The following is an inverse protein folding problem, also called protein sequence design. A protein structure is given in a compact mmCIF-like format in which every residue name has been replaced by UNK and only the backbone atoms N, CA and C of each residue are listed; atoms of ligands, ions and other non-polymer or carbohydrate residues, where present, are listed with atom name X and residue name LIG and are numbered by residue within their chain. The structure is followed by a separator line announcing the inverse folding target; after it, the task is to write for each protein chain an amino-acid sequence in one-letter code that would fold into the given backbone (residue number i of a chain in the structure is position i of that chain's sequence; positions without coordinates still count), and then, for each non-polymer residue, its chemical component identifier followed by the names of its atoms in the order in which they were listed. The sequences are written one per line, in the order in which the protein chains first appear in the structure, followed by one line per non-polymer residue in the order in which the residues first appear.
data_IF_998033662228
#
_entry.id   IF_998033662228
#
_cell.length_a   1.000
_cell.length_b   1.000
_cell.length_c   1.000
_cell.angle_alpha   90.00
_cell.angle_beta   90.00
_cell.angle_gamma   90.00
#
_symmetry.space_group_name_H-M   'P 1'
#
loop_
_entity.id
_entity.type
_entity.pdbx_description
1 polymer ?
#
# COMPACT_ATOMS: atom_id res chain seq x y z
N UNK A 1 -14.11 38.83 18.56
CA UNK A 1 -12.77 40.47 18.72
C UNK A 1 -11.66 39.33 18.31
N UNK A 2 -10.97 40.52 17.26
CA UNK A 2 -10.13 40.37 15.85
C UNK A 2 -9.76 38.80 15.69
N UNK A 3 -10.30 38.54 14.26
CA UNK A 3 -9.37 37.99 13.05
C UNK A 3 -7.89 38.28 13.08
N UNK A 4 -7.05 37.16 13.28
CA UNK A 4 -5.12 36.66 13.53
C UNK A 4 -4.94 35.75 12.61
N UNK A 5 -5.48 35.79 11.94
CA UNK A 5 -5.12 34.84 10.36
C UNK A 5 -5.10 35.14 8.85
N UNK A 6 -4.57 36.55 9.01
CA UNK A 6 -4.16 36.82 7.47
C UNK A 6 -2.24 36.83 7.50
N UNK A 7 -1.95 36.16 7.00
CA UNK A 7 -0.71 36.04 6.31
C UNK A 7 -0.69 35.11 5.09
N UNK A 8 -0.66 35.58 3.94
CA UNK A 8 -0.38 35.07 3.07
C UNK A 8 1.26 33.68 2.77
N UNK A 9 0.16 32.74 3.01
CA UNK A 9 0.74 31.54 2.35
C UNK A 9 0.16 31.10 1.20
N UNK A 10 0.93 30.30 0.38
CA UNK A 10 0.40 29.94 -1.04
C UNK A 10 -0.45 28.86 -0.80
N UNK A 11 -1.37 28.62 -1.82
CA UNK A 11 -2.10 27.49 -2.03
C UNK A 11 -1.40 26.05 -0.92
N UNK A 12 -2.06 25.17 -0.63
CA UNK A 12 -1.40 23.94 -0.22
C UNK A 12 -0.75 23.04 -0.92
N UNK A 13 -1.18 23.06 -1.97
CA UNK A 13 -0.22 23.00 -3.32
C UNK A 13 0.96 23.69 -3.57
N UNK A 14 1.22 24.65 -3.50
CA UNK A 14 2.35 25.78 -3.42
C UNK A 14 3.05 25.69 -2.24
N UNK A 15 2.88 25.05 -0.96
CA UNK A 15 3.32 25.09 0.30
C UNK A 15 3.45 23.28 0.30
N UNK A 16 2.96 22.65 -0.17
CA UNK A 16 3.52 21.28 0.02
C UNK A 16 4.71 21.45 -1.23
N UNK A 17 5.03 21.77 -2.25
CA UNK A 17 6.01 21.68 -3.64
C UNK A 17 7.09 22.49 -2.89
N UNK A 18 6.72 23.97 -2.11
CA UNK A 18 8.14 24.42 -1.38
C UNK A 18 8.68 23.77 -0.55
N UNK A 19 8.04 22.77 0.33
CA UNK A 19 8.49 22.00 1.38
C UNK A 19 9.31 21.21 0.91
N UNK A 20 8.56 20.13 -0.35
CA UNK A 20 9.56 19.33 -1.02
C UNK A 20 10.90 19.51 -1.78
N UNK A 21 10.97 20.79 -1.69
CA UNK A 21 11.98 21.68 -2.68
C UNK A 21 12.87 22.08 -2.03
N UNK A 22 12.55 22.32 -0.57
CA UNK A 22 13.47 22.49 0.72
C UNK A 22 14.07 21.55 1.06
N UNK A 23 13.58 20.65 0.96
CA UNK A 23 13.44 19.02 2.32
C UNK A 23 12.92 19.31 3.54
N UNK A 24 12.03 20.30 3.41
CA UNK A 24 11.51 20.48 4.96
C UNK A 24 10.24 19.76 4.90
N UNK A 25 11.08 18.16 5.68
CA UNK A 25 9.91 17.13 5.70
C UNK A 25 9.12 17.30 7.46
N UNK A 26 9.75 18.02 8.05
CA UNK A 26 8.60 18.68 9.52
C UNK A 26 7.69 19.88 9.11
N UNK A 27 8.05 20.66 8.25
CA UNK A 27 6.93 21.35 7.15
C UNK A 27 5.80 20.68 6.41
N UNK A 28 6.47 19.86 6.10
CA UNK A 28 5.74 18.47 5.21
C UNK A 28 4.43 18.20 5.87
N UNK A 29 4.74 17.76 7.07
CA UNK A 29 3.58 16.88 7.81
C UNK A 29 3.10 17.86 8.38
N UNK A 30 3.31 19.21 8.71
CA UNK A 30 2.58 19.94 9.00
C UNK A 30 1.42 20.86 8.34
N UNK A 31 1.74 20.51 7.20
CA UNK A 31 0.71 20.82 6.03
C UNK A 31 0.32 19.96 5.65
N UNK A 32 0.31 18.23 5.72
CA UNK A 32 -0.61 17.26 5.60
C UNK A 32 -1.40 17.06 6.64
N UNK A 33 -0.61 17.21 7.97
CA UNK A 33 -1.81 17.32 9.14
C UNK A 33 -2.76 18.43 8.98
N UNK A 34 -2.67 19.56 8.72
CA UNK A 34 -3.66 20.54 8.37
C UNK A 34 -4.60 20.75 7.40
N UNK A 35 -4.40 19.92 6.26
CA UNK A 35 -5.16 19.37 5.23
C UNK A 35 -6.14 18.57 5.60
N UNK A 36 -5.59 17.38 6.61
CA UNK A 36 -6.38 16.31 7.26
C UNK A 36 -7.39 16.69 8.10
N UNK A 37 -7.15 17.62 8.84
CA UNK A 37 -7.75 18.18 10.03
C UNK A 37 -8.99 19.16 8.93
N UNK A 38 -8.37 20.22 8.15
CA UNK A 38 -9.64 20.62 7.97
C UNK A 38 -10.56 19.71 6.46
N UNK A 39 -10.25 18.81 6.18
CA UNK A 39 -11.24 17.65 5.50
C UNK A 39 -11.89 16.97 6.79
N UNK A 40 -11.41 16.64 7.65
CA UNK A 40 -12.31 16.02 8.76
C UNK A 40 -13.23 16.78 9.48
N UNK A 41 -13.06 18.34 9.62
CA UNK A 41 -14.01 19.10 10.06
C UNK A 41 -14.89 19.68 8.68
N UNK A 42 -14.74 19.70 7.52
CA UNK A 42 -15.69 19.75 6.44
C UNK A 42 -16.56 17.96 6.21
N UNK A 43 -15.57 17.21 6.89
CA UNK A 43 -16.80 15.80 6.47
C UNK A 43 -16.52 15.42 5.52
N UNK A 44 -15.06 15.22 4.90
CA UNK A 44 -14.62 14.33 4.07
C UNK A 44 -13.75 13.74 4.82
N UNK A 45 -14.03 12.20 4.93
CA UNK A 45 -13.65 10.99 5.20
C UNK A 45 -12.45 10.96 4.59
N UNK A 46 -12.51 10.61 3.59
CA UNK A 46 -11.47 10.28 2.50
C UNK A 46 -10.63 10.80 2.51
N UNK A 47 -10.31 12.41 2.38
CA UNK A 47 -9.03 13.48 2.03
C UNK A 47 -8.68 13.38 3.83
N UNK A 48 -9.27 13.38 4.82
CA UNK A 48 -8.81 13.18 6.11
C UNK A 48 -7.84 12.27 6.06
N UNK A 49 -8.25 10.91 5.90
CA UNK A 49 -7.29 9.64 5.67
C UNK A 49 -6.20 9.76 4.87
N UNK A 50 -6.05 10.39 3.98
CA UNK A 50 -5.44 10.51 3.02
C UNK A 50 -3.91 11.28 3.55
N UNK A 51 -4.63 12.78 3.90
CA UNK A 51 -3.48 13.65 4.14
C UNK A 51 -3.09 13.24 6.08
N UNK A 52 -4.00 13.16 6.91
CA UNK A 52 -3.98 12.50 7.86
C UNK A 52 -2.34 11.39 8.12
N UNK A 53 -3.26 10.08 7.60
CA UNK A 53 -1.59 9.14 7.04
C UNK A 53 -0.39 9.30 6.50
N UNK A 54 -0.72 10.76 5.41
CA UNK A 54 0.98 10.90 4.73
C UNK A 54 1.62 11.41 5.92
N UNK A 55 0.85 12.31 6.67
CA UNK A 55 1.52 13.24 7.92
C UNK A 55 2.00 11.80 8.69
N UNK A 56 1.51 11.16 9.52
CA UNK A 56 1.88 9.87 10.41
C UNK A 56 2.88 9.08 9.65
N UNK A 57 2.86 8.65 8.62
CA UNK A 57 4.10 8.15 7.96
C UNK A 57 5.48 9.06 7.78
N UNK A 58 5.70 10.16 7.43
CA UNK A 58 6.61 10.78 7.47
C UNK A 58 7.13 11.22 8.83
N UNK A 59 6.25 11.63 9.80
CA UNK A 59 7.21 11.89 10.92
C UNK A 59 7.38 10.64 11.78
N UNK A 60 6.89 9.55 11.55
CA UNK A 60 6.77 7.80 11.72
C UNK A 60 8.42 7.25 11.43
N UNK A 61 9.12 7.45 9.88
CA UNK A 61 9.73 7.38 9.29
C UNK A 61 11.30 7.58 10.14
N UNK A 62 11.22 9.32 10.89
CA UNK A 62 12.36 9.46 11.13
C UNK A 62 12.15 10.43 12.18
N UNK A 63 12.89 9.84 13.17
CA UNK A 63 13.33 10.49 14.47
C UNK A 63 13.76 11.91 14.66
N UNK A 64 14.22 12.55 13.66
CA UNK A 64 14.50 13.74 13.66
C UNK A 64 13.35 14.89 13.11
N UNK A 65 12.58 14.17 12.08
CA UNK A 65 11.07 14.86 11.66
C UNK A 65 10.08 14.70 13.00
N UNK A 66 10.25 13.52 14.11
CA UNK A 66 9.75 13.07 15.11
C UNK A 66 9.63 14.51 16.05
N UNK A 67 10.80 14.73 16.29
CA UNK A 67 11.28 15.56 17.54
C UNK A 67 11.32 17.35 17.00
N UNK A 68 10.90 17.12 15.57
CA UNK A 68 11.03 18.89 14.93
C UNK A 68 9.27 18.86 15.04
N UNK A 69 8.50 18.28 14.63
CA UNK A 69 6.74 18.11 14.51
C UNK A 69 6.40 18.19 16.15
N UNK A 70 6.85 17.34 17.19
CA UNK A 70 6.43 17.63 18.64
C UNK A 70 5.13 16.67 18.54
N UNK A 71 5.20 16.04 20.24
CA UNK A 71 4.75 15.08 20.35
C UNK A 71 2.45 15.36 20.29
N UNK A 72 2.62 17.22 20.67
CA UNK A 72 1.39 17.58 20.63
C UNK A 72 0.83 16.87 19.22
N UNK A 73 1.17 17.06 18.28
CA UNK A 73 0.36 17.52 16.88
C UNK A 73 0.56 15.75 16.30
N UNK A 74 1.65 14.80 17.29
CA UNK A 74 1.52 13.58 16.74
C UNK A 74 0.04 12.97 17.81
N UNK A 75 0.36 13.27 18.47
CA UNK A 75 -0.83 12.48 19.63
C UNK A 75 -2.48 13.11 18.92
N UNK A 76 -2.45 14.23 18.64
CA UNK A 76 -3.88 14.64 17.91
C UNK A 76 -3.62 14.06 16.79
N UNK A 77 -2.87 13.67 15.77
CA UNK A 77 -2.92 12.93 14.33
C UNK A 77 -3.46 11.55 14.60
N UNK A 78 -2.52 11.05 15.60
CA UNK A 78 -3.17 9.58 15.93
C UNK A 78 -5.08 9.52 16.22
N UNK A 79 -5.02 10.49 17.06
CA UNK A 79 -6.35 10.08 18.01
C UNK A 79 -7.50 10.61 16.74
N UNK A 80 -6.83 11.32 15.86
CA UNK A 80 -8.07 11.96 14.42
C UNK A 80 -7.65 10.48 13.46
N UNK A 81 -7.09 9.74 13.35
CA UNK A 81 -6.75 8.45 12.57
C UNK A 81 -7.56 7.79 12.87
N UNK A 82 -7.41 7.31 14.32
CA UNK A 82 -8.06 6.63 15.30
C UNK A 82 -9.38 6.68 15.19
N UNK A 83 -10.19 7.79 15.01
CA UNK A 83 -11.77 7.96 14.96
C UNK A 83 -11.85 8.01 13.50
N UNK A 84 -11.03 8.42 12.50
CA UNK A 84 -11.44 8.00 11.52
C UNK A 84 -11.44 6.04 10.75
N UNK A 85 -11.03 5.47 11.86
CA UNK A 85 -10.83 3.53 11.85
C UNK A 85 -12.60 2.92 11.96
N UNK A 86 -13.39 4.67 12.91
CA UNK A 86 -14.81 3.88 12.94
C UNK A 86 -15.55 4.28 12.01
N UNK A 87 -15.36 4.67 10.97
CA UNK A 87 -16.12 5.63 10.01
C UNK A 87 -16.08 4.45 8.68
N UNK A 88 -17.30 4.19 7.87
CA UNK A 88 -17.42 3.25 7.16
C UNK A 88 -16.66 4.03 5.73
N UNK A 89 -15.89 3.70 5.06
CA UNK A 89 -15.00 3.93 3.88
C UNK A 89 -14.54 2.34 3.40
N UNK A 90 -13.85 3.24 1.86
CA UNK A 90 -13.65 1.89 1.23
C UNK A 90 -12.25 1.39 1.93
N UNK A 91 -11.45 2.61 3.05
CA UNK A 91 -10.25 2.23 4.04
C UNK A 91 -10.76 1.14 4.61
N UNK A 92 -11.57 1.26 5.12
CA UNK A 92 -12.04 0.39 6.47
C UNK A 92 -12.93 -1.08 6.31
N UNK A 93 -13.82 -0.99 5.22
CA UNK A 93 -14.85 -1.66 5.00
C UNK A 93 -14.31 -2.66 4.38
N UNK A 94 -13.05 -2.39 3.41
CA UNK A 94 -12.72 -3.46 2.61
C UNK A 94 -11.69 -4.53 2.93
N UNK A 95 -10.83 -3.84 3.70
CA UNK A 95 -9.91 -5.10 4.58
C UNK A 95 -10.76 -5.91 5.68
N UNK A 96 -11.86 -5.64 6.59
CA UNK A 96 -12.81 -6.18 7.06
C UNK A 96 -14.24 -7.12 6.04
N UNK A 97 -13.82 -6.88 5.41
CA UNK A 97 -14.23 -7.57 4.31
C UNK A 97 -13.42 -9.22 4.13
N UNK A 98 -12.73 -8.57 3.75
CA UNK A 98 -11.47 -9.92 3.54
C UNK A 98 -10.89 -10.29 4.29
N UNK A 99 -10.90 -9.55 5.49
CA UNK A 99 -10.72 -10.78 6.76
C UNK A 99 -11.98 -11.88 7.11
N UNK A 100 -13.43 -10.88 7.11
CA UNK A 100 -14.52 -12.17 7.33
C UNK A 100 -14.01 -13.61 5.91
N UNK A 101 -13.94 -13.05 4.86
CA UNK A 101 -13.65 -13.54 3.86
C UNK A 101 -12.66 -15.29 4.01
N UNK A 102 -11.53 -14.51 4.37
CA UNK A 102 -10.62 -14.86 5.01
C UNK A 102 -10.51 -16.58 5.37
N UNK A 103 -11.30 -16.09 6.81
CA UNK A 103 -11.51 -16.33 7.69
C UNK A 103 -12.26 -17.92 7.56
N UNK A 104 -12.60 -18.46 6.45
CA UNK A 104 -13.35 -19.45 5.68
C UNK A 104 -12.26 -20.11 4.96
N UNK A 105 -11.47 -19.76 4.37
CA UNK A 105 -10.58 -20.13 3.74
C UNK A 105 -9.64 -21.24 5.17
N UNK A 106 -8.85 -21.91 3.81
CA UNK A 106 -7.58 -22.29 4.49
C UNK A 106 -6.12 -21.81 3.98
N UNK A 107 -5.16 -21.67 4.86
CA UNK A 107 -4.03 -21.07 4.54
C UNK A 107 -3.61 -21.12 3.15
N UNK A 108 -3.25 -22.56 2.42
CA UNK A 108 -3.13 -21.98 0.96
C UNK A 108 -4.12 -21.34 0.09
N UNK A 109 -5.49 -21.48 0.38
CA UNK A 109 -6.08 -20.60 -0.35
C UNK A 109 -6.10 -19.03 -0.04
N UNK A 110 -5.83 -18.95 1.03
CA UNK A 110 -5.23 -17.60 1.53
C UNK A 110 -3.88 -16.76 0.84
N UNK A 111 -2.85 -17.59 0.64
CA UNK A 111 -1.73 -17.45 0.47
C UNK A 111 -1.57 -17.47 -1.32
N UNK A 112 -2.79 -17.92 -1.73
CA UNK A 112 -3.03 -18.16 -3.17
C UNK A 112 -3.32 -16.85 -3.19
N UNK A 113 -4.49 -16.47 -2.74
CA UNK A 113 -5.38 -14.99 -2.82
C UNK A 113 -4.14 -13.71 -2.72
N UNK A 114 -3.32 -13.80 -1.81
CA UNK A 114 -2.37 -12.85 -1.82
C UNK A 114 -1.23 -12.68 -3.31
N UNK A 115 -0.80 -13.90 -3.33
CA UNK A 115 0.01 -14.23 -4.68
C UNK A 115 -0.90 -13.88 -5.87
N UNK A 116 -2.04 -13.73 -6.15
CA UNK A 116 -2.47 -13.80 -7.26
C UNK A 116 -2.87 -11.53 -7.15
N UNK A 117 -3.03 -11.28 -5.69
CA UNK A 117 -3.07 -9.68 -5.03
C UNK A 117 -1.61 -9.24 -5.90
N UNK A 118 -0.33 -9.98 -5.15
CA UNK A 118 0.97 -9.24 -5.87
C UNK A 118 1.42 -9.48 -7.18
N UNK A 119 0.36 -10.39 -7.86
CA UNK A 119 1.11 -10.39 -9.13
C UNK A 119 0.12 -9.41 -10.35
N UNK A 120 -0.67 -8.54 -9.20
CA UNK A 120 -1.36 -7.51 -10.71
C UNK A 120 -0.35 -6.06 -9.99
N UNK A 121 0.52 -6.52 -9.54
CA UNK A 121 1.58 -4.96 -9.18
C UNK A 121 2.84 -4.82 -10.08
N UNK A 122 2.98 -6.11 -11.21
CA UNK A 122 3.93 -6.22 -11.35
C UNK A 122 4.11 -5.65 -12.67
N UNK A 123 3.61 -4.95 -13.12
CA UNK A 123 3.39 -3.48 -14.13
C UNK A 123 3.53 -2.49 -13.22
N UNK A 124 2.67 -1.84 -12.66
CA UNK A 124 3.05 -0.92 -11.92
C UNK A 124 4.28 -0.60 -11.24
N UNK A 125 5.05 -2.08 -10.60
CA UNK A 125 6.16 -2.17 -10.04
C UNK A 125 7.45 -2.03 -10.95
N UNK A 126 7.42 -2.38 -12.35
CA UNK A 126 8.08 -1.99 -13.47
C UNK A 126 8.25 -0.67 -13.65
N UNK A 127 7.19 0.08 -14.02
CA UNK A 127 7.31 1.16 -13.57
C UNK A 127 8.21 2.65 -12.84
N UNK A 128 7.61 1.61 -11.32
CA UNK A 128 7.88 3.04 -10.13
C UNK A 128 9.34 2.46 -9.88
N UNK A 129 10.11 1.34 -11.01
CA UNK A 129 11.46 1.16 -10.20
C UNK A 129 12.56 1.78 -11.40
N UNK A 130 12.06 2.88 -12.10
CA UNK A 130 12.67 3.38 -12.61
C UNK A 130 12.91 5.13 -11.79
N UNK A 131 12.35 5.41 -10.93
CA UNK A 131 12.00 6.17 -10.12
C UNK A 131 13.91 6.11 -8.91
N UNK A 132 14.30 7.01 -8.86
CA UNK A 132 15.52 6.95 -7.83
C UNK A 132 15.04 6.48 -6.41
N UNK A 133 15.70 5.39 -6.03
CA UNK A 133 15.20 4.66 -4.79
C UNK A 133 13.81 4.48 -4.21
N UNK A 134 13.64 3.29 -5.65
CA UNK A 134 12.24 2.92 -5.81
C UNK A 134 12.58 1.32 -6.49
N UNK A 135 13.50 1.48 -6.79
CA UNK A 135 13.87 0.09 -7.84
C UNK A 135 13.94 -1.67 -6.89
N UNK A 136 13.47 -1.51 -6.09
CA UNK A 136 13.25 -3.14 -4.97
C UNK A 136 11.23 -3.10 -6.14
N UNK A 137 10.74 -2.39 -6.37
CA UNK A 137 9.25 -2.79 -6.86
C UNK A 137 10.10 -3.37 -8.45
N UNK A 138 10.76 -3.17 -8.50
CA UNK A 138 11.16 -3.76 -9.89
C UNK A 138 11.40 -5.46 -9.91
N UNK A 139 11.81 -5.76 -8.81
CA UNK A 139 11.66 -7.19 -8.53
C UNK A 139 10.62 -7.84 -8.09
N UNK A 140 9.29 -7.44 -8.18
CA UNK A 140 7.99 -8.15 -8.04
C UNK A 140 7.33 -9.28 -8.66
N UNK A 141 8.04 -8.80 -10.21
CA UNK A 141 7.57 -9.79 -11.04
C UNK A 141 8.38 -11.44 -11.13
N UNK A 142 9.83 -11.14 -10.43
CA UNK A 142 10.81 -12.45 -9.73
C UNK A 142 10.30 -12.65 -8.59
N UNK A 143 9.58 -12.12 -7.61
CA UNK A 143 8.87 -12.51 -6.22
C UNK A 143 7.80 -13.53 -6.38
N UNK A 144 7.19 -13.09 -7.25
CA UNK A 144 5.47 -13.62 -7.96
C UNK A 144 6.23 -15.16 -8.39
N UNK A 145 7.01 -15.10 -9.43
CA UNK A 145 7.50 -16.33 -9.44
C UNK A 145 7.95 -17.46 -8.46
N UNK A 146 9.03 -17.08 -7.65
CA UNK A 146 9.58 -17.51 -6.81
C UNK A 146 8.44 -18.12 -5.88
N UNK A 147 7.43 -17.51 -5.24
CA UNK A 147 6.78 -17.44 -4.64
C UNK A 147 5.63 -18.88 -5.32
N UNK A 148 5.39 -18.66 -7.14
CA UNK A 148 4.33 -19.83 -7.09
C UNK A 148 5.42 -20.87 -7.25
N UNK A 149 6.40 -21.24 -7.16
CA UNK A 149 7.20 -22.21 -7.00
C UNK A 149 7.72 -22.87 -6.35
N UNK A 150 7.60 -21.77 -5.12
CA UNK A 150 7.69 -23.14 -3.53
C UNK A 150 6.76 -23.20 -3.59
N UNK A 151 5.60 -23.22 -3.76
CA UNK A 151 4.29 -24.13 -3.44
C UNK A 151 4.17 -25.42 -3.82
N UNK A 152 5.03 -25.31 -4.88
CA UNK A 152 5.53 -26.98 -5.95
C UNK A 152 6.43 -27.67 -5.44
N UNK A 153 7.55 -27.13 -4.79
CA UNK A 153 8.94 -27.55 -4.97
C UNK A 153 10.13 -26.59 -3.96
N UNK A 154 10.99 -27.00 -2.85
CA UNK A 154 11.35 -26.40 -2.11
C UNK A 154 11.93 -25.64 -2.74
N UNK A 155 12.31 -23.74 -2.60
CA UNK A 155 13.51 -23.21 -3.16
C UNK A 155 14.98 -23.63 -2.87
N UNK A 156 15.68 -23.02 -3.72
CA UNK A 156 17.05 -23.04 -3.39
C UNK A 156 17.23 -22.02 -2.10
N UNK A 157 18.23 -22.25 -1.32
CA UNK A 157 18.43 -21.12 -0.11
C UNK A 157 19.10 -19.67 -0.83
N UNK A 158 19.74 -19.90 -2.40
CA UNK A 158 19.77 -18.35 -2.33
C UNK A 158 18.85 -17.85 -2.80
N UNK A 159 17.99 -18.65 -3.50
CA UNK A 159 16.06 -17.99 -3.61
C UNK A 159 15.52 -17.72 -2.03
N UNK A 160 15.98 -18.47 -1.43
CA UNK A 160 14.65 -17.78 -0.13
C UNK A 160 15.71 -16.49 0.32
N UNK A 161 16.96 -16.69 -0.09
CA UNK A 161 17.20 -15.14 1.04
C UNK A 161 17.34 -14.31 0.10
N UNK A 162 17.19 -14.54 -1.25
CA UNK A 162 16.73 -13.14 -1.96
C UNK A 162 15.31 -12.63 -1.76
N UNK A 163 14.34 -13.54 -1.67
CA UNK A 163 13.25 -12.97 -1.36
C UNK A 163 13.36 -12.43 0.31
N UNK A 164 14.11 -13.04 1.25
CA UNK A 164 14.18 -12.29 2.64
C UNK A 164 14.82 -10.59 2.69
N UNK A 165 15.38 -10.79 1.62
CA UNK A 165 16.76 -9.32 1.55
C UNK A 165 15.16 -8.67 0.65
N UNK A 166 14.83 -8.89 -0.30
CA UNK A 166 13.47 -8.26 -0.67
C UNK A 166 12.65 -7.48 -0.01
N UNK A 167 12.07 -8.45 1.15
CA UNK A 167 11.32 -8.07 2.62
C UNK A 167 11.91 -6.88 3.22
N UNK A 168 13.09 -7.06 3.38
CA UNK A 168 13.78 -5.96 4.19
C UNK A 168 14.04 -4.89 3.32
N UNK A 169 14.45 -4.72 1.92
CA UNK A 169 14.81 -3.56 1.50
C UNK A 169 12.83 -2.42 1.13
N UNK A 170 11.79 -3.85 0.97
CA UNK A 170 10.80 -3.29 1.10
C UNK A 170 10.49 -2.08 2.45
N UNK A 171 10.46 -3.01 3.38
CA UNK A 171 10.75 -2.35 4.93
C UNK A 171 11.35 -0.81 4.67
N UNK A 172 12.49 -0.55 4.83
CA UNK A 172 13.58 0.12 4.48
C UNK A 172 13.02 0.97 3.57
N UNK A 173 12.43 1.11 2.81
CA UNK A 173 11.52 2.23 1.96
C UNK A 173 10.58 2.71 2.28
N UNK A 174 9.61 2.13 3.48
CA UNK A 174 9.34 2.98 4.03
C UNK A 174 9.44 4.27 4.77
N UNK A 175 11.11 4.03 5.57
CA UNK A 175 11.69 5.00 6.01
C UNK A 175 12.43 5.99 5.02
N UNK A 176 12.32 5.75 3.85
CA UNK A 176 12.66 6.52 2.83
C UNK A 176 12.69 7.52 1.83
N UNK A 177 13.14 8.55 2.58
CA UNK A 177 12.18 9.99 1.88
C UNK A 177 11.90 9.91 -0.04
N UNK A 178 12.39 8.97 -0.76
CA UNK A 178 12.02 8.57 -1.96
C UNK A 178 10.77 8.18 -1.83
N UNK A 179 10.09 7.33 -1.05
CA UNK A 179 8.70 6.56 -0.81
C UNK A 179 7.48 8.13 -0.46
N UNK A 180 8.32 8.87 0.61
CA UNK A 180 6.93 9.76 0.77
C UNK A 180 7.82 11.44 0.73
N UNK A 181 8.56 11.97 0.38
CA UNK A 181 9.00 13.20 0.13
C UNK A 181 9.81 13.99 -0.87
N UNK A 182 10.42 12.85 -1.77
CA UNK A 182 11.34 13.14 -3.08
C UNK A 182 10.51 13.49 -4.18
N UNK A 183 9.12 13.34 -4.20
CA UNK A 183 8.09 13.58 -5.08
C UNK A 183 8.62 12.87 -6.17
N UNK A 184 8.58 11.66 -6.41
CA UNK A 184 9.23 10.40 -6.85
C UNK A 184 7.40 9.91 -7.53
N UNK A 185 7.19 10.16 -9.13
CA UNK A 185 6.32 10.04 -9.84
C UNK A 185 6.66 9.63 -11.34
N UNK A 186 5.48 9.09 -11.24
CA UNK A 186 5.48 8.48 -13.16
C UNK A 186 4.46 9.05 -13.49
N UNK A 187 4.11 9.20 -15.19
CA UNK A 187 3.33 10.40 -15.72
C UNK A 187 2.16 8.95 -16.05
N UNK A 188 0.69 9.58 -15.94
CA UNK A 188 -0.59 8.69 -16.16
C UNK A 188 -0.91 9.36 -17.55
N UNK A 189 -1.16 8.84 -18.57
CA UNK A 189 -1.52 9.54 -19.51
C UNK A 189 -3.09 10.47 -19.55
N UNK A 190 -3.30 11.69 -19.94
CA UNK A 190 -4.10 12.04 -19.55
C UNK A 190 -5.56 12.40 -18.21
N UNK A 191 -3.98 11.99 -17.10
CA UNK A 191 -4.78 12.26 -15.92
C UNK A 191 -3.55 12.60 -15.13
N UNK A 192 -4.04 12.98 -13.70
CA UNK A 192 -2.65 13.45 -12.74
C UNK A 192 -1.76 12.54 -12.83
N UNK A 193 -0.30 12.89 -12.24
CA UNK A 193 0.45 11.71 -12.19
C UNK A 193 0.55 11.10 -11.56
N UNK A 194 1.18 10.28 -11.10
CA UNK A 194 1.11 8.95 -9.74
C UNK A 194 1.99 8.98 -9.11
N UNK A 195 2.21 9.45 -8.07
CA UNK A 195 3.21 9.70 -6.76
C UNK A 195 3.16 8.15 -6.01
N UNK A 196 4.48 7.83 -6.40
CA UNK A 196 4.78 6.48 -5.36
C UNK A 196 4.32 6.81 -3.87
N UNK A 197 4.10 8.03 -3.60
CA UNK A 197 3.24 7.96 -1.74
C UNK A 197 1.85 7.99 -2.10
N UNK A 198 1.03 7.60 -3.45
CA UNK A 198 -0.33 7.03 -3.24
C UNK A 198 -0.07 5.32 -2.86
N UNK A 199 1.20 4.90 -2.87
CA UNK A 199 0.73 3.24 -2.29
C UNK A 199 0.49 3.60 -0.32
N UNK A 200 0.77 4.82 -0.04
CA UNK A 200 0.89 4.49 1.72
C UNK A 200 -0.76 4.47 2.04
N UNK A 201 -1.71 4.78 1.18
CA UNK A 201 -2.97 3.82 1.81
C UNK A 201 -3.42 2.80 2.19
N UNK A 202 -4.20 2.02 2.79
CA UNK A 202 -4.40 0.98 3.25
C UNK A 202 -3.64 0.13 3.97
N UNK A 203 -2.54 0.90 5.27
CA UNK A 203 -1.40 0.03 5.51
C UNK A 203 -0.15 0.34 5.12
N UNK A 204 -0.40 1.00 4.10
CA UNK A 204 1.47 0.68 2.46
C UNK A 204 1.53 -0.32 2.24
N UNK A 205 1.58 -0.57 0.93
CA UNK A 205 1.68 -1.44 0.06
C UNK A 205 2.74 -2.02 -0.15
N UNK A 206 3.65 -1.28 0.24
CA UNK A 206 5.45 -2.17 0.68
C UNK A 206 5.02 -2.93 2.10
N UNK A 207 4.95 -2.45 2.78
CA UNK A 207 4.56 -3.00 4.35
C UNK A 207 3.80 -4.43 3.93
N UNK A 208 2.23 -4.60 2.76
CA UNK A 208 1.76 -5.30 2.80
C UNK A 208 2.02 -6.52 1.50
N UNK A 209 3.12 -5.90 1.18
CA UNK A 209 4.00 -7.08 0.19
C UNK A 209 5.08 -7.84 1.15
N UNK A 210 5.91 -6.81 1.93
CA UNK A 210 6.69 -7.33 3.01
C UNK A 210 5.99 -8.05 4.00
N UNK A 211 5.10 -7.73 4.61
CA UNK A 211 3.63 -8.78 5.42
C UNK A 211 3.84 -10.38 4.79
N UNK A 212 2.91 -10.34 3.55
CA UNK A 212 2.98 -11.41 2.49
C UNK A 212 3.98 -12.18 2.44
N UNK A 213 5.21 -11.79 1.59
CA UNK A 213 5.99 -12.20 1.66
C UNK A 213 7.20 -13.21 2.92
N UNK A 214 7.22 -12.53 4.00
CA UNK A 214 7.50 -13.08 5.00
C UNK A 214 6.98 -14.06 5.60
N UNK A 215 5.65 -14.01 5.89
CA UNK A 215 4.90 -14.77 6.59
C UNK A 215 4.62 -16.30 5.63
N UNK A 216 5.20 -16.11 4.15
CA UNK A 216 5.52 -17.30 3.47
C UNK A 216 6.94 -17.71 3.43
N UNK A 217 7.59 -16.86 3.57
CA UNK A 217 8.97 -17.39 3.91
C UNK A 217 9.33 -18.48 5.24
N UNK A 218 8.33 -18.08 5.98
CA UNK A 218 7.74 -18.32 7.70
C UNK A 218 7.43 -19.84 7.38
N UNK A 219 6.49 -19.56 6.71
CA UNK A 219 5.50 -21.52 6.31
C UNK A 219 5.98 -21.92 5.42
N UNK A 220 7.28 -21.79 4.50
CA UNK A 220 8.58 -22.29 3.97
C UNK A 220 9.78 -23.35 5.22
N UNK A 221 9.82 -22.26 5.84
CA UNK A 221 10.92 -22.50 6.59
C UNK A 221 10.58 -23.66 8.00
N UNK A 222 8.58 -23.46 8.34
CA UNK A 222 8.35 -24.64 9.41
C UNK A 222 8.12 -25.86 8.57
N UNK A 223 7.66 -25.56 7.12
CA UNK A 223 7.59 -27.29 6.42
C UNK A 223 9.10 -28.09 6.12
N UNK A 224 9.82 -26.86 5.67
CA UNK A 224 11.58 -27.45 5.84
C UNK A 224 11.57 -28.16 6.97
N UNK A 225 11.42 -27.76 8.43
CA UNK A 225 11.71 -28.32 9.97
C UNK A 225 10.53 -29.30 10.11
N UNK A 226 9.54 -29.80 9.43
CA UNK A 226 8.61 -30.57 9.82
C UNK A 226 7.67 -30.21 11.09
N UNK A 227 7.45 -28.43 10.57
CA UNK A 227 6.67 -28.02 11.98
C UNK A 227 5.44 -27.99 11.10
N UNK A 228 4.64 -27.21 11.77
CA UNK A 228 3.23 -27.08 11.71
C UNK A 228 3.50 -25.42 11.08
N UNK A 229 2.95 -25.01 10.12
CA UNK A 229 3.14 -23.44 9.01
C UNK A 229 2.21 -22.73 10.50
N UNK A 230 2.73 -21.62 10.83
CA UNK A 230 1.69 -20.70 10.92
C UNK A 230 1.11 -19.92 10.06
N UNK A 231 -0.59 -19.24 10.61
CA UNK A 231 -1.59 -18.61 9.29
C UNK A 231 -0.85 -17.53 8.85
N UNK A 232 -1.24 -17.34 7.75
CA UNK A 232 -1.23 -16.10 6.71
C UNK A 232 -1.13 -14.89 7.64
N UNK A 233 -0.06 -13.96 7.41
CA UNK A 233 -0.24 -12.78 8.18
C UNK A 233 -1.37 -11.71 7.42
N UNK A 234 -1.53 -12.18 6.46
CA UNK A 234 -1.83 -10.79 5.23
C UNK A 234 -3.08 -12.17 4.14
N UNK A 235 -4.40 -11.39 4.22
CA UNK A 235 -5.20 -12.14 3.32
C UNK A 235 -4.84 -11.98 1.65
N UNK A 236 -4.69 -10.67 1.30
CA UNK A 236 -4.42 -9.37 0.03
C UNK A 236 -3.66 -8.83 0.36
N UNK A 237 -3.03 -8.40 -0.61
CA UNK A 237 -2.65 -7.28 -0.88
C UNK A 237 -3.04 -6.02 -1.51
N UNK A 238 -3.94 -5.46 -0.99
CA UNK A 238 -5.05 -4.43 -1.20
C UNK A 238 -4.49 -2.96 -2.29
N UNK A 239 -3.18 -2.81 -2.50
CA UNK A 239 -2.84 -2.18 -3.09
C UNK A 239 -3.36 -1.89 -4.52
N UNK A 240 -3.43 -2.50 -5.26
CA UNK A 240 -3.92 -2.17 -6.98
C UNK A 240 -5.55 -1.48 -7.16
N UNK A 241 -5.97 -1.09 -5.51
CA UNK A 241 -7.14 0.01 -5.98
C UNK A 241 -6.35 1.06 -5.74
N UNK A 242 -5.54 1.64 -5.34
CA UNK A 242 -4.99 2.94 -5.13
C UNK A 242 -5.49 3.99 -4.66
N UNK A 243 -6.63 3.87 -3.54
CA UNK A 243 -7.48 4.48 -2.87
C UNK A 243 -7.02 5.94 -2.94
N UNK A 244 -5.58 6.19 -2.13
CA UNK A 244 -4.87 7.70 -2.30
C UNK A 244 -4.73 8.29 -3.52
N UNK A 245 -4.24 7.66 -4.56
CA UNK A 245 -4.28 8.31 -6.21
C UNK A 245 -5.72 9.16 -6.17
N UNK A 246 -6.82 8.09 -6.23
CA UNK A 246 -8.25 8.67 -6.56
C UNK A 246 -8.04 9.61 -5.58
N UNK A 247 -8.23 9.75 -4.21
CA UNK A 247 -8.54 10.96 -3.80
C UNK A 247 -7.80 12.05 -3.75
N UNK A 248 -6.39 11.80 -4.15
CA UNK A 248 -5.36 12.60 -3.78
C UNK A 248 -6.13 13.74 -5.88
N UNK A 249 -6.17 13.00 -6.69
CA UNK A 249 -6.09 13.24 -7.82
C UNK A 249 -8.23 14.20 -7.90
N UNK A 250 -8.83 13.95 -7.15
CA UNK A 250 -10.09 14.31 -6.62
C UNK A 250 -11.81 13.75 -7.35
N UNK A 251 -11.16 12.40 -6.51
CA UNK A 251 -12.58 11.30 -6.40
C UNK A 251 -13.14 11.76 -4.89
N UNK A 252 -14.58 12.16 -5.48
CA UNK A 252 -15.51 12.32 -4.14
C UNK A 252 -16.03 10.95 -3.96
N UNK A 253 -15.98 10.17 -4.74
CA UNK A 253 -16.53 8.41 -3.85
C UNK A 253 -15.65 7.76 -5.15
N UNK A 254 -14.68 7.10 -3.96
CA UNK A 254 -13.57 5.23 -4.56
C UNK A 254 -14.73 4.30 -5.52
N UNK A 255 -15.85 4.17 -4.77
CA UNK A 255 -16.75 2.90 -4.70
C UNK A 255 -17.35 3.15 -6.48
N UNK A 256 -17.23 4.47 -6.93
CA UNK A 256 -18.12 4.72 -7.94
C UNK A 256 -16.62 4.81 -9.18
N UNK A 257 -15.01 5.04 -8.98
CA UNK A 257 -14.45 5.57 -10.03
C UNK A 257 -14.32 3.77 -10.89
N UNK A 258 -14.06 4.10 -11.82
CA UNK A 258 -14.55 2.64 -12.74
C UNK A 258 -12.87 1.74 -12.42
N UNK A 259 -11.54 2.36 -12.12
CA UNK A 259 -10.64 1.71 -11.68
C UNK A 259 -10.81 0.80 -10.84
N UNK A 260 -11.28 1.43 -9.36
CA UNK A 260 -11.61 0.72 -8.13
C UNK A 260 -12.73 -0.29 -8.70
N UNK A 261 -13.55 -0.69 -9.25
CA UNK A 261 -14.63 -1.08 -9.61
C UNK A 261 -14.03 -2.36 -10.12
N UNK A 262 -13.36 -2.40 -11.24
CA UNK A 262 -12.57 -3.00 -11.83
C UNK A 262 -11.32 -3.94 -11.03
N UNK A 263 -10.92 -3.50 -9.92
CA UNK A 263 -9.92 -4.21 -9.17
C UNK A 263 -11.04 -4.61 -8.51
N UNK A 264 -11.77 -4.04 -7.90
CA UNK A 264 -12.84 -5.04 -6.79
C UNK A 264 -13.47 -6.55 -7.19
N UNK A 265 -14.19 -6.06 -8.10
CA UNK A 265 -14.27 -7.13 -9.84
C UNK A 265 -13.24 -8.40 -9.32
N UNK A 266 -12.03 -7.88 -9.42
CA UNK A 266 -10.95 -9.26 -9.40
C UNK A 266 -10.91 -9.80 -8.00
N UNK A 267 -10.81 -8.96 -6.96
CA UNK A 267 -10.70 -9.35 -6.17
C UNK A 267 -11.68 -10.32 -5.45
N UNK A 268 -12.82 -9.96 -6.04
CA UNK A 268 -14.21 -10.86 -5.92
C UNK A 268 -13.84 -12.52 -6.73
N UNK A 269 -13.26 -11.91 -8.20
CA UNK A 269 -13.61 -13.33 -9.21
C UNK A 269 -12.39 -14.11 -8.54
N UNK A 270 -11.18 -13.60 -7.96
CA UNK A 270 -10.11 -14.07 -7.68
C UNK A 270 -10.74 -15.07 -5.54
N UNK A 271 -11.46 -14.47 -5.18
CA UNK A 271 -11.83 -15.22 -4.39
C UNK A 271 -13.22 -16.37 -4.54
N UNK A 272 -14.16 -15.97 -5.81
CA UNK A 272 -14.72 -17.46 -6.62
C UNK A 272 -14.13 -18.27 -7.12
N UNK A 273 -12.65 -17.73 -7.32
CA UNK A 273 -11.44 -19.12 -8.00
C UNK A 273 -11.35 -19.89 -6.92
N UNK A 274 -10.66 -19.07 -5.97
CA UNK A 274 -9.76 -20.04 -4.94
C UNK A 274 -10.69 -20.58 -4.29
N UNK A 275 -12.16 -20.40 -3.91
CA UNK A 275 -12.89 -21.55 -3.65
C UNK A 275 -13.50 -22.61 -4.04
N UNK A 276 -13.85 -22.38 -5.55
CA UNK A 276 -13.85 -23.69 -6.24
C UNK A 276 -12.85 -24.72 -6.14
N UNK A 277 -13.55 -25.78 -6.18
CA UNK A 277 -13.63 -27.58 -5.90
C UNK A 277 -12.45 -28.10 -7.00
N UNK A 278 -12.90 -27.43 -8.69
CA UNK A 278 -11.12 -27.67 -9.55
C UNK A 278 -10.20 -26.92 -9.50
N UNK A 279 -9.71 -26.37 -8.40
CA UNK A 279 -8.61 -25.26 -8.63
C UNK A 279 -7.41 -26.69 -8.75
N UNK A 280 -6.37 -26.31 -9.61
CA UNK A 280 -5.08 -26.60 -10.25
C UNK A 280 -3.77 -25.45 -10.12
N UNK A 281 -2.83 -26.23 -10.33
CA UNK A 281 -1.84 -25.43 -10.12
C UNK A 281 -1.27 -25.29 -11.69
N UNK A 282 -1.89 -25.57 -12.21
CA UNK A 282 -1.79 -25.29 -13.97
C UNK A 282 -2.62 -24.00 -14.33
N UNK A 283 -3.79 -24.05 -13.43
CA UNK A 283 -4.80 -22.52 -13.55
C UNK A 283 -4.49 -21.65 -12.60
N UNK A 284 -3.74 -21.97 -11.63
CA UNK A 284 -3.70 -20.52 -10.76
C UNK A 284 -1.97 -20.10 -11.40
N UNK A 285 -1.33 -21.11 -11.76
CA UNK A 285 -0.52 -21.13 -12.80
C UNK A 285 -0.33 -19.64 -13.79
N UNK A 286 -1.28 -20.05 -14.78
CA UNK A 286 -2.33 -19.03 -15.92
C UNK A 286 -2.83 -17.72 -15.10
N UNK A 287 -3.40 -17.56 -14.68
CA UNK A 287 -3.67 -16.81 -14.04
C UNK A 287 -3.27 -15.79 -13.44
N UNK A 288 -2.02 -16.49 -12.33
CA UNK A 288 -0.99 -15.15 -12.06
C UNK A 288 0.03 -14.97 -13.20
N UNK A 289 0.07 -15.52 -14.50
CA UNK A 289 0.69 -14.96 -15.67
C UNK A 289 -0.21 -13.94 -16.36
N UNK A 290 -1.56 -13.88 -16.18
CA UNK A 290 -2.22 -13.15 -16.59
C UNK A 290 -2.44 -11.86 -16.02
N UNK A 291 -2.19 -12.05 -14.61
CA UNK A 291 -2.21 -10.77 -13.90
C UNK A 291 -0.76 -10.14 -13.66
N UNK A 292 0.65 -10.88 -14.04
CA UNK A 292 1.52 -10.10 -14.59
C UNK A 292 1.65 -9.03 -15.82
N UNK A 293 1.02 -9.16 -16.38
CA UNK A 293 0.33 -9.03 -17.67
C UNK A 293 -0.36 -7.75 -17.36
N UNK A 294 -1.60 -7.34 -16.22
CA UNK A 294 -2.13 -6.68 -15.86
C UNK A 294 -1.84 -5.56 -16.01
N UNK A 295 -1.87 -3.99 -16.32
CA UNK A 295 -1.70 -2.67 -16.39
C UNK A 295 -2.89 -2.09 -15.07
N UNK A 296 -2.19 -1.84 -13.88
CA UNK A 296 -2.86 -1.28 -12.84
C UNK A 296 -3.54 0.05 -13.79
N UNK A 297 -4.49 0.89 -13.63
CA UNK A 297 -5.22 2.32 -14.26
C UNK A 297 -4.32 3.40 -13.94
N UNK A 298 -3.41 3.55 -13.85
CA UNK A 298 -2.43 4.95 -13.22
C UNK A 298 -1.64 4.67 -14.14
#
# INVERSE_FOLDING_TARGET
MFHLFGKKGGSSEEQLAECCRKRDWAGLVKVYYRMGVEAMEAGNPYQAQLWLSRADTIYSADDSIYKKVGEKLMDDCSDRIGQLEDISTLYNDLPAQIEGMAANLNDVKIRIWGLLSLARLVKLGERLASLPGCEVFGKLGWAVDMVLKSFQEPLSEETFRGLQDLCGELYELGDSPAFWGEGNEIAVPGQAPFQVFDFNGMMGVHLEIDAYLDSHLKMMSALGQGEEPGAPQTGIIVGALLPDYYVRTGADILTDVPGIKAELDRIWGDYEFIVGADISWELVSRKVAEYKETEVPV
#
